data_IF_143218442301
#
_entry.id   IF_143218442301
#
_cell.length_a   1.000
_cell.length_b   1.000
_cell.length_c   1.000
_cell.angle_alpha   90.00
_cell.angle_beta   90.00
_cell.angle_gamma   90.00
#
_symmetry.space_group_name_H-M   'P 1'
#
loop_
_entity.id
_entity.type
_entity.pdbx_description
1 polymer ?
#
# COMPACT_ATOMS: atom_id res chain seq x y z
N UNK A 1 22.37 6.17 10.83
CA UNK A 1 21.40 5.86 11.79
C UNK A 1 20.02 6.42 11.91
N UNK A 2 19.35 6.48 10.84
CA UNK A 2 18.19 7.28 10.02
C UNK A 2 16.89 6.12 10.49
N UNK A 3 16.02 6.38 11.26
CA UNK A 3 14.81 5.63 11.41
C UNK A 3 13.96 5.72 10.00
N UNK A 4 13.28 4.20 9.92
CA UNK A 4 12.59 3.27 9.00
C UNK A 4 11.44 3.87 9.19
N UNK A 5 10.50 4.32 8.13
CA UNK A 5 9.19 4.55 7.75
C UNK A 5 8.70 3.55 7.19
N UNK A 6 8.00 2.59 8.18
CA UNK A 6 6.94 1.54 8.21
C UNK A 6 6.22 1.64 9.36
N UNK A 7 5.25 2.72 9.62
CA UNK A 7 4.45 2.55 10.46
C UNK A 7 3.59 3.68 10.18
N UNK A 8 2.42 3.66 9.88
CA UNK A 8 1.15 4.38 10.36
C UNK A 8 0.45 3.98 11.64
N UNK A 9 0.85 5.32 12.69
CA UNK A 9 0.35 5.32 14.06
C UNK A 9 -0.87 4.25 14.38
N UNK A 10 -1.19 3.51 15.64
CA UNK A 10 -1.41 3.25 16.63
C UNK A 10 -1.06 1.82 17.18
N UNK A 11 -0.47 1.70 18.57
CA UNK A 11 -1.24 2.07 19.71
C UNK A 11 0.14 2.11 21.15
N UNK A 12 -0.42 2.66 21.94
CA UNK A 12 -0.09 2.76 23.44
C UNK A 12 1.04 1.91 24.10
N UNK A 13 2.25 2.35 24.46
CA UNK A 13 3.13 1.97 25.64
C UNK A 13 2.76 2.56 27.43
N UNK A 14 1.75 1.96 27.92
CA UNK A 14 1.98 1.77 29.38
C UNK A 14 3.26 1.17 29.94
N UNK A 15 4.54 1.59 29.87
CA UNK A 15 5.02 0.83 31.12
C UNK A 15 6.31 1.69 31.54
N UNK A 16 5.92 2.03 33.01
CA UNK A 16 7.26 2.42 33.72
C UNK A 16 8.53 2.56 33.25
N UNK A 17 9.28 3.88 33.48
CA UNK A 17 10.64 4.06 33.44
C UNK A 17 10.44 5.59 34.20
N UNK A 18 11.08 5.58 35.33
CA UNK A 18 11.50 6.61 36.26
C UNK A 18 12.86 6.96 35.52
N UNK A 19 12.83 8.43 35.52
CA UNK A 19 13.81 9.04 34.79
C UNK A 19 14.80 9.10 33.72
N UNK A 20 14.22 9.49 32.74
CA UNK A 20 15.14 9.90 31.67
C UNK A 20 14.34 11.38 31.18
N UNK A 21 15.32 12.32 31.08
CA UNK A 21 14.83 14.06 31.05
C UNK A 21 14.96 13.76 28.86
N UNK A 22 13.64 13.50 28.53
CA UNK A 22 13.92 13.35 27.02
C UNK A 22 13.14 14.82 26.83
N UNK A 23 13.99 15.71 25.78
CA UNK A 23 13.55 17.15 24.95
C UNK A 23 12.53 16.23 24.11
N UNK A 24 11.31 16.20 24.22
CA UNK A 24 10.05 15.88 23.18
C UNK A 24 10.52 16.64 22.61
N UNK A 25 10.78 16.63 21.05
CA UNK A 25 11.06 17.75 19.72
C UNK A 25 9.55 16.78 19.70
N UNK A 26 8.61 17.73 19.63
CA UNK A 26 7.25 17.95 18.97
C UNK A 26 7.39 17.50 17.34
N UNK A 27 7.70 16.61 16.57
CA UNK A 27 7.82 16.64 15.38
C UNK A 27 6.36 16.96 14.88
N UNK A 28 6.09 17.73 13.99
CA UNK A 28 4.64 17.98 13.24
C UNK A 28 4.51 16.97 12.85
N UNK A 29 3.57 16.45 12.71
CA UNK A 29 3.25 15.33 11.55
C UNK A 29 3.27 15.98 10.22
N UNK A 30 4.15 14.91 9.64
CA UNK A 30 4.43 15.44 7.79
C UNK A 30 3.40 15.90 7.71
N UNK A 31 3.41 17.30 6.43
CA UNK A 31 2.02 17.63 5.83
C UNK A 31 1.89 16.59 4.53
N UNK A 32 1.07 15.78 4.55
CA UNK A 32 0.49 14.96 3.50
C UNK A 32 -0.51 16.03 2.63
N UNK A 33 0.22 16.02 1.40
CA UNK A 33 -0.89 16.61 0.29
C UNK A 33 -1.46 15.11 -0.83
N UNK A 34 -2.92 15.46 -0.72
CA UNK A 34 -3.42 14.23 -1.32
C UNK A 34 -4.32 14.58 -2.68
N UNK A 35 -4.27 14.34 -3.79
CA UNK A 35 -5.34 14.53 -5.11
C UNK A 35 -5.75 13.19 -5.04
N UNK A 36 -6.99 13.24 -5.93
CA UNK A 36 -7.70 12.07 -6.64
C UNK A 36 -7.27 12.78 -8.30
N UNK A 37 -6.63 11.13 -9.06
CA UNK A 37 -7.21 11.18 -10.36
C UNK A 37 -8.22 10.35 -10.71
N UNK A 38 -8.42 10.22 -11.57
CA UNK A 38 -9.49 9.70 -12.35
C UNK A 38 -8.85 9.24 -13.83
N UNK A 39 -9.16 7.54 -13.98
CA UNK A 39 -8.01 7.07 -15.19
C UNK A 39 -9.21 6.45 -15.83
N UNK A 40 -8.61 5.50 -16.84
CA UNK A 40 -9.18 4.94 -17.94
C UNK A 40 -10.22 3.93 -17.24
N UNK A 41 -11.22 2.88 -17.74
CA UNK A 41 -11.69 1.87 -17.62
C UNK A 41 -12.85 2.47 -16.21
N UNK A 42 -12.94 3.50 -15.73
CA UNK A 42 -13.76 4.38 -14.66
C UNK A 42 -12.67 4.17 -13.24
N UNK A 43 -11.35 4.04 -13.47
CA UNK A 43 -9.94 3.86 -12.61
C UNK A 43 -10.35 5.09 -11.65
N UNK A 44 -9.64 5.20 -10.44
CA UNK A 44 -9.73 5.99 -9.73
C UNK A 44 -8.86 5.41 -8.37
N UNK A 45 -7.82 6.92 -8.53
CA UNK A 45 -6.41 6.73 -8.19
C UNK A 45 -6.48 7.98 -6.69
N UNK A 46 -6.20 7.49 -5.63
CA UNK A 46 -5.88 8.69 -4.70
C UNK A 46 -4.35 8.15 -4.19
N UNK A 47 -3.68 9.40 -4.34
CA UNK A 47 -2.17 9.71 -4.66
C UNK A 47 -2.06 10.74 -3.29
N UNK A 48 -1.05 10.47 -2.68
CA UNK A 48 -0.38 10.97 -1.40
C UNK A 48 0.46 11.03 -1.29
N UNK A 49 1.45 12.36 -0.99
CA UNK A 49 2.32 12.46 -0.80
C UNK A 49 3.18 13.35 0.43
N UNK A 50 4.35 13.02 0.94
CA UNK A 50 4.82 13.91 1.81
C UNK A 50 6.12 14.51 1.45
N UNK A 51 5.87 15.92 2.07
CA UNK A 51 7.17 16.93 1.65
C UNK A 51 6.60 17.53 0.68
N UNK A 52 5.75 17.31 -0.21
CA UNK A 52 5.18 17.99 -1.24
C UNK A 52 4.16 18.73 -0.83
N UNK A 53 3.96 20.04 -1.05
CA UNK A 53 2.75 20.97 -1.07
C UNK A 53 1.65 20.28 -2.04
N UNK A 54 0.38 20.67 -1.91
CA UNK A 54 -0.58 20.45 -3.27
C UNK A 54 -0.49 21.07 -4.35
N UNK A 55 0.47 22.39 -4.50
CA UNK A 55 0.68 22.65 -5.78
C UNK A 55 1.39 21.97 -6.53
N UNK A 56 2.54 21.71 -6.04
CA UNK A 56 4.05 20.86 -6.93
C UNK A 56 3.20 19.60 -6.90
N UNK A 57 2.54 18.80 -6.05
CA UNK A 57 1.97 17.27 -6.56
C UNK A 57 1.04 17.82 -7.70
N UNK A 58 0.14 18.90 -7.69
CA UNK A 58 -0.28 19.16 -8.80
C UNK A 58 0.13 18.92 -9.72
N UNK A 59 1.57 19.82 -10.26
CA UNK A 59 2.33 20.35 -10.98
C UNK A 59 3.25 19.00 -11.80
N UNK A 60 3.69 17.63 -10.58
CA UNK A 60 4.09 16.96 -11.12
C UNK A 60 2.90 15.86 -11.80
N UNK A 61 1.80 15.93 -11.59
CA UNK A 61 0.89 15.17 -11.54
C UNK A 61 0.41 15.50 -13.14
N UNK A 62 0.33 16.64 -13.04
CA UNK A 62 -0.76 17.38 -14.70
C UNK A 62 0.78 16.90 -15.57
N UNK A 63 2.01 17.36 -15.47
CA UNK A 63 2.88 16.94 -16.40
C UNK A 63 3.15 15.62 -16.78
N UNK A 64 3.20 14.63 -15.83
CA UNK A 64 3.05 13.57 -15.84
C UNK A 64 1.67 12.50 -16.70
N UNK A 65 0.63 13.21 -16.52
CA UNK A 65 -0.48 12.25 -17.44
C UNK A 65 -0.48 13.24 -18.68
N UNK A 66 -0.06 14.48 -18.48
CA UNK A 66 -0.06 15.17 -20.44
C UNK A 66 1.05 13.68 -21.24
N UNK A 67 2.09 13.23 -20.42
CA UNK A 67 2.98 12.49 -21.14
C UNK A 67 2.44 11.00 -21.47
N UNK A 68 1.54 10.58 -20.36
CA UNK A 68 1.36 8.74 -20.26
C UNK A 68 -0.16 9.53 -21.40
N UNK A 69 -1.07 10.10 -21.68
CA UNK A 69 -2.09 10.43 -22.38
C UNK A 69 -3.70 10.74 -21.47
N UNK A 70 -4.17 11.40 -22.22
CA UNK A 70 -5.61 12.28 -22.08
C UNK A 70 -6.97 11.80 -21.36
N UNK A 71 -6.76 10.47 -21.24
CA UNK A 71 -7.30 9.70 -20.33
C UNK A 71 -7.54 9.92 -19.36
N UNK A 72 -6.67 10.36 -18.57
CA UNK A 72 -6.59 10.64 -16.95
C UNK A 72 -6.71 12.12 -16.44
N UNK A 73 -7.76 12.38 -15.96
CA UNK A 73 -8.71 13.43 -15.00
C UNK A 73 -7.69 13.91 -14.11
N UNK A 74 -7.31 15.40 -13.67
CA UNK A 74 -7.48 15.32 -12.31
C UNK A 74 -9.00 15.64 -11.76
N UNK A 75 -8.75 15.28 -10.42
CA UNK A 75 -10.64 15.39 -9.54
C UNK A 75 -10.26 16.80 -8.42
N UNK A 76 -11.02 16.82 -8.01
CA UNK A 76 -10.77 18.15 -7.05
C UNK A 76 -11.77 17.06 -6.01
N UNK A 77 -12.98 16.39 -6.18
CA UNK A 77 -14.11 15.64 -5.61
C UNK A 77 -12.79 14.79 -4.51
N UNK A 78 -13.95 14.26 -3.48
CA UNK A 78 -13.62 13.43 -2.68
C UNK A 78 -13.43 11.87 -2.56
N UNK A 79 -13.01 10.72 -3.37
CA UNK A 79 -13.55 9.61 -3.65
C UNK A 79 -13.11 8.88 -2.14
N UNK A 80 -12.46 9.06 -1.12
CA UNK A 80 -12.31 8.11 -0.29
C UNK A 80 -13.30 7.07 0.18
N UNK A 81 -14.87 7.76 0.04
CA UNK A 81 -15.93 6.83 0.49
C UNK A 81 -15.99 5.77 -0.50
N UNK A 82 -15.20 5.22 -1.60
CA UNK A 82 -15.19 4.13 -2.67
C UNK A 82 -14.07 3.37 -2.34
N UNK A 83 -13.62 3.78 -0.34
CA UNK A 83 -12.65 3.08 -0.34
C UNK A 83 -12.94 2.78 1.54
N UNK A 84 -12.37 1.34 1.72
CA UNK A 84 -12.60 1.21 3.31
C UNK A 84 -11.21 0.41 3.65
N UNK A 85 -11.36 0.95 4.83
CA UNK A 85 -9.69 0.20 5.68
C UNK A 85 -9.78 -1.47 6.21
N UNK A 86 -8.72 -1.91 4.94
CA UNK A 86 -8.22 -3.12 5.54
C UNK A 86 -6.75 -3.68 6.18
N UNK A 87 -7.16 -4.89 6.51
CA UNK A 87 -5.72 -5.06 7.44
C UNK A 87 -4.60 -5.46 5.97
N UNK A 88 -3.84 -5.46 6.32
CA UNK A 88 -2.81 -6.26 4.68
C UNK A 88 -1.30 -6.52 5.52
N UNK A 89 -1.01 -7.49 5.65
CA UNK A 89 0.27 -8.46 5.52
C UNK A 89 0.61 -9.00 4.41
N UNK A 90 1.95 -8.78 4.31
CA UNK A 90 2.95 -8.95 2.79
C UNK A 90 3.74 -9.89 3.86
N UNK A 91 4.05 -11.03 3.25
CA UNK A 91 4.99 -12.19 3.62
C UNK A 91 5.81 -12.82 2.51
N UNK A 92 6.87 -12.79 2.23
CA UNK A 92 7.42 -14.14 1.70
C UNK A 92 6.69 -14.97 1.15
N UNK A 93 7.25 -15.56 0.30
CA UNK A 93 6.68 -16.84 -0.20
C UNK A 93 7.34 -17.69 0.20
N UNK A 94 8.85 -17.61 0.83
CA UNK A 94 9.74 -18.61 1.18
C UNK A 94 9.47 -18.58 2.65
N UNK A 95 9.03 -19.62 3.21
CA UNK A 95 8.78 -20.37 4.74
C UNK A 95 9.80 -21.48 5.09
N UNK A 96 10.55 -21.29 5.78
CA UNK A 96 11.09 -22.64 6.33
C UNK A 96 12.03 -23.29 4.98
N UNK A 97 12.78 -22.40 4.18
CA UNK A 97 13.38 -22.50 3.15
C UNK A 97 12.34 -23.42 2.20
N UNK A 98 11.58 -23.69 1.86
CA UNK A 98 10.16 -23.70 1.06
C UNK A 98 9.48 -22.77 0.35
N UNK A 99 9.68 -22.69 -0.94
CA UNK A 99 8.66 -21.20 -1.41
C UNK A 99 7.13 -22.61 -1.59
N UNK A 100 5.92 -22.17 -1.01
CA UNK A 100 5.03 -21.67 -0.90
C UNK A 100 4.33 -21.48 -1.92
N UNK A 101 3.61 -22.15 -2.83
CA UNK A 101 2.43 -22.03 -4.01
C UNK A 101 1.04 -21.19 -3.55
N UNK A 102 0.42 -20.50 -4.70
CA UNK A 102 -0.71 -19.73 -4.53
C UNK A 102 -1.61 -20.83 -3.34
N UNK A 103 -2.01 -21.85 -3.96
CA UNK A 103 -2.84 -22.95 -3.26
C UNK A 103 -2.54 -22.65 -2.02
N UNK A 104 -1.39 -23.39 -1.56
CA UNK A 104 -0.93 -23.61 -0.11
C UNK A 104 -1.24 -21.93 0.71
N UNK A 105 -1.10 -21.18 0.23
CA UNK A 105 -1.29 -19.77 1.09
C UNK A 105 -2.73 -19.33 0.78
N UNK A 106 -3.40 -19.74 0.12
CA UNK A 106 -5.26 -19.88 0.02
C UNK A 106 -5.84 -20.81 1.24
N UNK A 107 -5.05 -21.90 1.22
CA UNK A 107 -5.15 -22.85 2.59
C UNK A 107 -5.35 -22.40 3.69
N UNK A 108 -4.27 -21.95 3.92
CA UNK A 108 -3.71 -21.12 4.89
C UNK A 108 -4.61 -19.55 5.38
N UNK A 109 -4.91 -19.15 4.36
CA UNK A 109 -5.42 -18.07 4.17
C UNK A 109 -7.25 -18.42 5.09
N UNK A 110 -7.75 -19.25 4.32
CA UNK A 110 -8.67 -19.69 5.06
C UNK A 110 -8.67 -20.19 6.37
N UNK A 111 -7.74 -20.83 6.70
CA UNK A 111 -7.52 -21.53 8.26
C UNK A 111 -7.29 -20.51 9.20
N UNK A 112 -6.78 -19.33 8.81
CA UNK A 112 -6.86 -17.73 9.56
C UNK A 112 -7.79 -16.48 9.89
N UNK A 113 -8.73 -17.22 8.70
CA UNK A 113 -9.90 -16.62 8.37
C UNK A 113 -9.63 -15.25 7.87
N UNK A 114 -8.85 -15.35 6.70
CA UNK A 114 -8.33 -14.07 6.51
C UNK A 114 -9.48 -13.66 5.19
N UNK A 115 -10.15 -12.17 4.48
CA UNK A 115 -10.62 -11.85 3.64
C UNK A 115 -10.24 -12.38 1.99
N UNK A 116 -8.76 -12.32 1.75
CA UNK A 116 -8.53 -12.31 0.50
C UNK A 116 -6.74 -12.99 0.33
N UNK A 117 -6.05 -13.54 -0.58
CA UNK A 117 -5.06 -13.41 -0.57
C UNK A 117 -4.19 -13.09 -2.13
N UNK A 118 -3.15 -12.38 -2.33
CA UNK A 118 -2.92 -11.70 -3.66
C UNK A 118 -1.74 -12.12 -3.59
N UNK A 119 -0.56 -12.98 -4.90
CA UNK A 119 0.35 -13.13 -5.32
C UNK A 119 1.34 -12.09 -6.12
N UNK A 120 2.03 -11.38 -5.73
CA UNK A 120 2.94 -10.94 -6.66
C UNK A 120 4.41 -10.37 -6.87
N UNK A 121 5.36 -10.43 -7.86
CA UNK A 121 6.78 -10.44 -7.69
C UNK A 121 7.32 -9.27 -7.45
N UNK A 122 8.21 -8.79 -6.39
CA UNK A 122 9.01 -7.69 -6.68
C UNK A 122 10.41 -8.24 -6.28
N UNK A 123 11.24 -6.99 -7.40
CA UNK A 123 13.03 -7.44 -7.17
C UNK A 123 13.18 -8.82 -6.92
N UNK A 124 12.82 -9.89 -8.37
CA UNK A 124 12.30 -10.89 -8.28
C UNK A 124 11.93 -12.17 -7.61
N UNK A 125 11.91 -11.41 -6.12
CA UNK A 125 11.01 -12.17 -4.92
C UNK A 125 9.35 -12.72 -5.77
N UNK A 126 8.91 -13.15 -4.79
CA UNK A 126 7.80 -13.62 -4.71
C UNK A 126 7.10 -13.21 -3.18
N UNK A 127 6.14 -12.30 -2.87
CA UNK A 127 5.24 -12.08 -2.09
C UNK A 127 4.22 -12.31 -2.35
N UNK A 128 3.35 -12.70 -1.24
CA UNK A 128 1.77 -12.82 -0.70
C UNK A 128 1.50 -12.15 0.10
N UNK A 129 0.47 -11.14 -0.15
CA UNK A 129 -0.51 -10.26 0.64
C UNK A 129 -1.90 -10.82 0.78
N UNK A 130 -1.76 -10.77 2.12
CA UNK A 130 -3.02 -11.16 3.11
C UNK A 130 -3.56 -10.36 3.79
N UNK A 131 -4.97 -10.23 2.77
CA UNK A 131 -6.25 -9.00 3.41
C UNK A 131 -7.17 -9.55 4.68
N UNK A 132 -7.29 -8.60 5.46
CA UNK A 132 -8.25 -9.05 6.05
C UNK A 132 -9.22 -7.62 6.68
N UNK A 133 -10.38 -8.00 7.07
CA UNK A 133 -11.43 -6.49 8.10
C UNK A 133 -9.99 -5.76 9.22
N UNK A 134 -10.22 -4.76 9.27
CA UNK A 134 -9.59 -4.23 9.81
C UNK A 134 -9.68 -4.18 11.52
N UNK A 135 -10.78 -4.80 12.07
CA UNK A 135 -10.54 -5.27 12.90
C UNK A 135 -10.00 -6.75 13.60
N UNK A 136 -9.66 -7.73 12.17
CA UNK A 136 -8.84 -9.38 12.38
C UNK A 136 -7.73 -8.84 12.53
N UNK A 137 -7.00 -7.71 12.15
CA UNK A 137 -5.64 -6.97 11.93
C UNK A 137 -4.79 -7.45 12.92
N UNK A 138 -4.72 -7.09 13.76
CA UNK A 138 -3.78 -7.39 14.70
C UNK A 138 -3.61 -8.99 15.45
N UNK A 139 -5.01 -9.79 15.38
CA UNK A 139 -4.90 -11.31 15.72
C UNK A 139 -3.89 -11.65 14.26
N UNK A 140 -4.64 -11.41 12.59
CA UNK A 140 -4.32 -12.56 11.65
C UNK A 140 -2.48 -12.27 11.93
N UNK A 141 -2.40 -10.64 12.15
CA UNK A 141 -0.73 -10.62 12.03
C UNK A 141 0.05 -11.56 13.09
N UNK A 142 -0.51 -11.57 14.39
CA UNK A 142 0.30 -12.45 15.63
C UNK A 142 0.07 -13.89 15.11
N UNK A 143 -0.99 -14.54 14.35
CA UNK A 143 -0.94 -15.65 13.82
C UNK A 143 0.29 -16.02 12.98
N UNK A 144 -0.15 -14.81 11.81
CA UNK A 144 1.00 -14.60 10.82
C UNK A 144 2.50 -15.20 11.13
N UNK A 145 3.32 -14.15 12.23
CA UNK A 145 4.65 -14.26 13.14
C UNK A 145 4.96 -15.67 14.01
N UNK A 146 3.55 -16.03 14.71
CA UNK A 146 3.80 -17.31 15.01
C UNK A 146 3.78 -18.58 14.20
N UNK A 147 3.51 -18.78 13.26
CA UNK A 147 3.35 -19.36 12.22
C UNK A 147 5.12 -19.19 11.27
N UNK A 148 5.65 -18.48 12.02
CA UNK A 148 7.17 -18.21 11.43
C UNK A 148 7.06 -17.59 9.57
N UNK A 149 6.09 -17.17 9.64
CA UNK A 149 6.48 -15.85 7.92
C UNK A 149 7.01 -14.96 8.45
N UNK A 150 7.93 -15.15 7.62
CA UNK A 150 8.49 -13.82 7.27
C UNK A 150 7.74 -12.62 6.42
N UNK A 151 7.37 -11.51 7.61
CA UNK A 151 6.53 -10.31 7.76
C UNK A 151 7.54 -9.21 6.99
N UNK A 152 7.20 -8.86 5.79
CA UNK A 152 7.74 -7.45 5.18
C UNK A 152 7.26 -6.35 5.30
N UNK A 153 6.00 -6.36 5.37
CA UNK A 153 5.19 -5.45 5.61
C UNK A 153 3.94 -5.62 6.10
N UNK A 154 3.21 -4.76 7.50
CA UNK A 154 1.92 -4.54 7.80
C UNK A 154 1.67 -3.34 8.27
N UNK A 155 0.08 -3.48 7.66
CA UNK A 155 -0.21 -1.82 7.40
C UNK A 155 -1.99 -1.70 7.57
N UNK A 156 -2.69 -0.85 7.98
CA UNK A 156 -4.22 -0.84 7.39
C UNK A 156 -3.84 0.47 6.72
N UNK A 157 -4.34 -0.32 4.83
CA UNK A 157 -4.18 0.23 3.68
C UNK A 157 -6.13 0.51 3.29
N UNK A 158 -6.16 1.32 2.51
CA UNK A 158 -7.28 1.69 1.37
C UNK A 158 -7.44 0.70 0.45
N UNK A 159 -8.37 0.07 0.20
CA UNK A 159 -8.92 -0.85 -0.49
C UNK A 159 -10.41 -0.58 -0.74
N UNK A 160 -10.72 -0.43 -2.47
CA UNK A 160 -11.68 -0.14 -3.02
C UNK A 160 -13.11 -1.38 -2.55
N UNK A 161 -14.03 -0.64 -2.01
CA UNK A 161 -15.31 -1.34 -2.06
C UNK A 161 -15.53 -2.17 -2.92
N UNK A 162 -15.50 -1.54 -4.29
CA UNK A 162 -16.21 -1.66 -5.78
C UNK A 162 -15.00 -2.11 -6.38
N UNK A 163 -14.34 -2.87 -6.57
CA UNK A 163 -13.00 -2.87 -7.84
C UNK A 163 -13.23 -3.24 -9.16
N UNK A 164 -12.62 -1.78 -10.06
CA UNK A 164 -13.21 -2.11 -11.54
C UNK A 164 -11.81 -2.97 -12.22
N UNK A 165 -12.25 -3.70 -13.47
CA UNK A 165 -11.55 -4.69 -13.96
C UNK A 165 -10.86 -3.35 -15.16
N UNK A 166 -9.33 -4.17 -15.48
CA UNK A 166 -8.61 -2.99 -16.42
C UNK A 166 -8.85 -4.03 -17.95
N UNK A 167 -9.03 -3.21 -18.70
CA UNK A 167 -9.40 -3.80 -20.46
C UNK A 167 -7.29 -3.73 -20.40
N UNK A 168 -6.96 -4.67 -21.63
CA UNK A 168 -5.63 -4.78 -21.78
C UNK A 168 -5.14 -3.20 -22.33
N UNK A 169 -5.91 -2.53 -23.40
CA UNK A 169 -5.49 -1.09 -23.79
C UNK A 169 -5.11 -0.05 -22.50
N UNK A 170 -6.16 -0.52 -21.89
CA UNK A 170 -5.75 0.45 -20.59
C UNK A 170 -4.52 0.32 -19.68
N UNK A 171 -4.30 -1.14 -19.71
CA UNK A 171 -3.43 -1.61 -18.58
C UNK A 171 -1.53 -1.02 -18.78
N UNK A 172 -1.76 -0.48 -20.30
CA UNK A 172 -0.28 -0.05 -20.21
C UNK A 172 -0.42 1.42 -20.01
N UNK A 173 -1.40 1.96 -20.01
CA UNK A 173 -1.00 3.29 -20.04
C UNK A 173 -1.31 3.27 -18.01
N UNK A 174 -1.72 2.42 -17.52
CA UNK A 174 -2.02 2.75 -15.82
C UNK A 174 -0.79 2.23 -15.77
N UNK A 175 -0.26 1.00 -16.45
CA UNK A 175 1.45 0.91 -15.98
C UNK A 175 2.51 1.86 -15.55
N UNK A 176 2.37 2.38 -17.37
CA UNK A 176 3.07 3.75 -17.22
C UNK A 176 3.29 4.71 -16.21
N UNK A 177 1.52 5.00 -15.63
CA UNK A 177 1.36 5.73 -14.86
C UNK A 177 1.95 5.51 -12.93
N UNK A 178 1.84 3.70 -13.11
CA UNK A 178 2.49 3.71 -11.66
C UNK A 178 3.51 3.38 -12.23
N UNK A 179 4.98 3.15 -12.87
CA UNK A 179 5.87 3.90 -13.49
C UNK A 179 6.80 5.29 -13.06
N UNK A 180 5.73 6.09 -13.31
CA UNK A 180 5.98 7.80 -12.74
C UNK A 180 5.57 7.72 -11.20
N UNK A 181 5.22 6.99 -10.53
CA UNK A 181 4.56 7.51 -9.17
C UNK A 181 5.72 6.73 -8.68
N UNK A 182 6.27 5.45 -8.70
CA UNK A 182 7.15 4.52 -7.99
C UNK A 182 9.17 5.49 -7.97
N UNK A 183 8.83 6.42 -9.09
CA UNK A 183 9.92 7.22 -9.75
C UNK A 183 10.20 8.49 -8.46
N UNK A 184 8.87 8.67 -7.97
CA UNK A 184 8.76 9.89 -6.96
C UNK A 184 8.37 9.28 -5.72
N UNK A 185 9.99 9.33 -4.99
CA UNK A 185 10.13 9.24 -3.55
C UNK A 185 9.49 10.33 -2.77
N UNK A 186 9.01 11.36 -2.55
CA UNK A 186 7.80 12.04 -2.24
C UNK A 186 6.41 11.12 -2.56
N UNK A 187 5.91 10.15 -3.32
CA UNK A 187 4.36 9.49 -3.23
C UNK A 187 4.66 8.42 -1.96
N UNK A 188 3.99 8.81 -1.66
CA UNK A 188 3.98 7.83 0.25
C UNK A 188 2.95 6.86 -0.13
N UNK A 189 1.53 6.97 -0.41
CA UNK A 189 0.53 6.21 -0.83
C UNK A 189 0.00 6.75 -2.41
N UNK A 190 -0.72 5.27 -2.96
CA UNK A 190 -1.49 5.11 -3.90
C UNK A 190 -2.45 4.45 -3.78
N UNK A 191 -3.95 4.67 -3.39
CA UNK A 191 -4.86 3.68 -3.76
C UNK A 191 -5.73 3.63 -4.70
N UNK A 192 -6.28 2.49 -5.34
CA UNK A 192 -6.32 2.15 -6.63
C UNK A 192 -7.51 1.47 -6.46
N UNK A 193 -9.12 1.96 -7.22
CA UNK A 193 -10.19 1.16 -7.20
C UNK A 193 -9.74 -0.05 -8.21
N UNK A 194 -8.90 -0.77 -7.87
CA UNK A 194 -8.19 -1.72 -9.25
C UNK A 194 -8.22 -3.24 -8.95
N UNK A 195 -8.90 -4.24 -9.65
CA UNK A 195 -8.62 -5.44 -8.91
C UNK A 195 -7.10 -5.94 -8.75
N UNK A 196 -6.84 -6.40 -7.58
CA UNK A 196 -5.65 -7.21 -7.66
C UNK A 196 -5.31 -7.91 -8.38
N UNK A 197 -3.79 -7.68 -8.88
CA UNK A 197 -3.06 -7.90 -10.25
C UNK A 197 -3.67 -8.37 -11.82
N UNK A 198 -4.76 -6.82 -11.91
CA UNK A 198 -5.19 -6.61 -13.25
C UNK A 198 -3.96 -5.96 -13.64
N UNK A 199 -3.02 -4.99 -12.96
CA UNK A 199 -1.65 -4.22 -13.88
C UNK A 199 -0.50 -5.21 -13.30
N UNK A 200 0.52 -5.00 -13.90
CA UNK A 200 1.32 -6.17 -13.61
C UNK A 200 2.57 -5.66 -12.66
N UNK A 201 2.36 -4.48 -12.21
CA UNK A 201 3.29 -3.67 -10.99
C UNK A 201 2.01 -2.83 -9.59
N UNK A 202 2.68 -2.85 -9.00
CA UNK A 202 2.11 -2.37 -7.82
C UNK A 202 2.64 -0.95 -8.05
N UNK A 203 1.85 0.18 -7.44
CA UNK A 203 2.00 1.53 -7.60
C UNK A 203 3.34 2.17 -6.50
N UNK A 204 3.65 0.87 -5.78
CA UNK A 204 4.75 2.13 -4.87
C UNK A 204 5.12 0.01 -4.54
N UNK A 205 6.80 0.87 -4.28
CA UNK A 205 7.69 -0.49 -4.30
C UNK A 205 7.49 -0.73 -2.53
N UNK A 206 7.59 -2.18 -2.06
CA UNK A 206 8.12 -2.55 -0.69
C UNK A 206 9.24 -2.12 -0.32
N UNK A 207 8.82 -0.81 0.56
CA UNK A 207 9.79 -0.43 1.82
C UNK A 207 10.27 -1.42 2.45
N UNK A 208 11.47 -2.34 2.02
CA UNK A 208 12.30 -3.33 2.86
C UNK A 208 12.16 -2.38 4.02
N UNK A 209 11.70 -3.63 5.16
CA UNK A 209 11.90 -2.88 6.61
C UNK A 209 13.79 -3.40 6.88
N UNK A 210 14.50 -2.60 6.60
CA UNK A 210 15.55 -2.22 7.03
C UNK A 210 16.28 -2.79 8.51
N UNK A 211 15.96 -3.63 8.55
CA UNK A 211 16.92 -4.92 9.50
C UNK A 211 17.92 -3.99 10.54
#
# INVERSE_FOLDING_TARGET
>A
MQKISCCVYFSFLKKNFSHCNIYLFQLQPPKIAKITVLGPSGSIFIIESEGLSLKKLLDFLTASLEKIGSEFQLSKNDYSKAFEDKGVIIVSAIKADKILSLDEMEEICIELDCDDVNKFEEDGATFYELICVRNKFAQLLAAIEEQGFDVKCSALQSYAINPVEINKHDTEMITQLYQTLRENENITQVYANIRPNSIPIRPLKLKAAVQ
#
